data_IF_737521628928
#
_entry.id   IF_737521628928
#
_cell.length_a   1.000
_cell.length_b   1.000
_cell.length_c   1.000
_cell.angle_alpha   90.00
_cell.angle_beta   90.00
_cell.angle_gamma   90.00
#
_symmetry.space_group_name_H-M   'P 1'
#
loop_
_entity.id
_entity.type
_entity.pdbx_description
1 polymer ?
#
# COMPACT_ATOMS: atom_id res chain seq x y z
N UNK A 1 -18.09 -11.96 -22.51
CA UNK A 1 -18.99 -12.42 -21.27
C UNK A 1 -19.29 -11.23 -20.47
N UNK A 2 -20.02 -10.35 -20.17
CA UNK A 2 -19.85 -9.26 -19.40
C UNK A 2 -20.18 -9.24 -17.62
N UNK A 3 -20.25 -8.31 -16.63
CA UNK A 3 -20.88 -8.09 -15.42
C UNK A 3 -22.68 -8.02 -16.33
N UNK A 4 -23.03 -9.07 -15.43
CA UNK A 4 -24.54 -8.77 -15.40
C UNK A 4 -25.43 -9.25 -14.18
N UNK A 5 -25.98 -9.04 -13.84
CA UNK A 5 -26.95 -9.14 -12.47
C UNK A 5 -28.27 -9.81 -12.95
N UNK A 6 -28.62 -10.60 -12.46
CA UNK A 6 -30.14 -11.45 -12.48
C UNK A 6 -31.57 -11.29 -11.35
N UNK A 7 -32.40 -10.88 -11.55
CA UNK A 7 -33.73 -11.41 -10.75
C UNK A 7 -34.77 -11.98 -10.94
N UNK A 8 -35.56 -12.65 -10.55
CA UNK A 8 -37.23 -12.24 -10.95
C UNK A 8 -37.57 -11.07 -10.31
N UNK A 9 -38.58 -10.00 -10.92
CA UNK A 9 -39.19 -9.45 -10.40
C UNK A 9 -40.32 -9.82 -9.69
N UNK A 10 -41.04 -9.45 -8.75
CA UNK A 10 -42.72 -9.71 -7.77
C UNK A 10 -42.07 -9.11 -6.26
N UNK A 11 -43.17 -9.45 -5.65
CA UNK A 11 -43.38 -8.96 -4.11
C UNK A 11 -42.76 -9.90 -3.03
N UNK A 12 -42.41 -11.11 -3.79
CA UNK A 12 -41.61 -12.23 -2.88
C UNK A 12 -40.12 -12.08 -3.64
N UNK A 13 -40.31 -11.28 -4.30
CA UNK A 13 -38.62 -11.66 -5.09
C UNK A 13 -37.46 -10.60 -4.17
N UNK A 14 -36.12 -10.34 -5.13
CA UNK A 14 -35.24 -9.68 -4.89
C UNK A 14 -35.78 -8.05 -4.99
N UNK A 15 -36.74 -7.97 -6.32
CA UNK A 15 -37.12 -6.90 -7.22
C UNK A 15 -38.43 -6.50 -6.95
N UNK A 16 -38.83 -5.54 -6.44
CA UNK A 16 -40.64 -5.14 -5.86
C UNK A 16 -41.01 -4.12 -6.85
N UNK A 17 -42.38 -4.80 -7.64
CA UNK A 17 -43.32 -3.80 -8.06
C UNK A 17 -43.23 -2.67 -7.86
N UNK A 18 -43.51 -1.38 -8.70
CA UNK A 18 -43.66 -0.66 -8.84
C UNK A 18 -42.67 0.76 -8.46
N UNK A 19 -41.49 0.16 -8.55
CA UNK A 19 -40.02 0.56 -7.54
C UNK A 19 -39.09 1.08 -8.98
N UNK A 20 -38.23 1.97 -8.68
CA UNK A 20 -37.20 2.09 -9.35
C UNK A 20 -35.99 2.04 -8.96
N UNK A 21 -34.78 1.13 -10.05
CA UNK A 21 -33.97 0.75 -9.37
C UNK A 21 -32.92 1.73 -9.99
N UNK A 22 -31.58 1.93 -10.14
CA UNK A 22 -30.61 2.79 -10.32
C UNK A 22 -29.32 1.82 -10.75
N UNK A 23 -29.19 1.39 -12.26
CA UNK A 23 -27.88 0.87 -12.40
C UNK A 23 -26.74 1.88 -13.11
N UNK A 24 -25.75 1.41 -12.24
CA UNK A 24 -24.45 2.50 -12.58
C UNK A 24 -23.03 2.23 -12.90
N UNK A 25 -22.54 1.90 -13.66
CA UNK A 25 -21.10 1.65 -13.98
C UNK A 25 -20.33 2.66 -15.05
N UNK A 26 -18.36 2.74 -14.40
CA UNK A 26 -17.45 3.28 -15.16
C UNK A 26 -17.26 2.59 -16.14
N UNK A 27 -16.96 3.14 -17.54
CA UNK A 27 -16.52 2.55 -18.83
C UNK A 27 -15.68 3.96 -19.23
N UNK A 28 -13.97 2.76 -19.32
CA UNK A 28 -13.15 3.90 -19.94
C UNK A 28 -12.99 4.26 -21.75
N UNK A 29 -12.90 4.97 -21.99
CA UNK A 29 -12.89 5.83 -23.22
C UNK A 29 -11.92 5.58 -24.21
N UNK A 30 -10.69 5.03 -24.33
CA UNK A 30 -10.28 4.37 -25.25
C UNK A 30 -10.51 3.27 -25.81
N UNK A 31 -11.58 2.80 -25.73
CA UNK A 31 -12.37 1.26 -26.05
C UNK A 31 -13.50 1.42 -26.61
N UNK A 32 -14.08 2.40 -26.28
CA UNK A 32 -15.79 2.43 -26.39
C UNK A 32 -15.89 2.94 -27.83
N UNK A 33 -16.93 2.57 -28.83
CA UNK A 33 -18.22 2.78 -29.87
C UNK A 33 -18.79 3.83 -29.28
N UNK A 34 -18.67 5.44 -29.66
CA UNK A 34 -19.32 6.22 -29.42
C UNK A 34 -20.73 6.43 -29.30
N UNK A 35 -21.71 5.16 -29.31
CA UNK A 35 -22.97 5.35 -29.19
C UNK A 35 -23.66 3.85 -28.82
N UNK A 36 -25.40 4.02 -28.19
CA UNK A 36 -25.65 2.83 -27.45
C UNK A 36 -26.11 1.91 -28.17
N UNK A 37 -25.98 2.19 -29.82
CA UNK A 37 -26.35 1.13 -30.94
C UNK A 37 -25.13 0.20 -31.38
N UNK A 38 -24.29 1.34 -31.51
CA UNK A 38 -22.79 0.11 -31.60
C UNK A 38 -21.81 0.83 -31.33
N UNK A 39 -21.80 0.38 -29.81
CA UNK A 39 -20.63 0.47 -29.08
C UNK A 39 -20.96 0.20 -27.35
N UNK A 40 -20.50 0.35 -26.61
CA UNK A 40 -20.59 -0.16 -24.86
C UNK A 40 -21.87 0.93 -24.32
N UNK A 41 -22.42 -0.12 -23.74
CA UNK A 41 -23.52 0.68 -23.31
C UNK A 41 -24.35 -0.60 -21.93
N UNK A 42 -24.69 0.61 -20.90
CA UNK A 42 -25.36 -0.60 -19.49
C UNK A 42 -26.61 -0.56 -20.11
N UNK A 43 -27.61 -1.67 -19.75
CA UNK A 43 -28.98 -2.24 -20.57
C UNK A 43 -29.71 -2.66 -19.07
N UNK A 44 -30.86 -2.84 -19.43
CA UNK A 44 -32.22 -3.44 -19.06
C UNK A 44 -32.94 -4.15 -19.58
N UNK A 45 -32.43 -5.88 -19.22
CA UNK A 45 -33.36 -6.68 -20.72
C UNK A 45 -34.57 -7.48 -19.45
N UNK A 46 -35.51 -7.43 -20.22
CA UNK A 46 -36.84 -8.28 -19.65
C UNK A 46 -37.26 -9.83 -20.35
N UNK A 47 -36.45 -10.95 -19.76
CA UNK A 47 -36.99 -12.19 -20.28
C UNK A 47 -35.52 -12.11 -21.60
N UNK A 48 -34.80 -11.74 -21.34
CA UNK A 48 -33.48 -11.71 -22.70
C UNK A 48 -34.03 -10.11 -23.66
N UNK A 49 -34.83 -9.80 -23.71
CA UNK A 49 -34.85 -8.56 -24.82
C UNK A 49 -35.31 -6.94 -23.51
N UNK A 50 -33.62 -6.60 -24.23
CA UNK A 50 -33.91 -5.34 -23.89
C UNK A 50 -34.55 -4.22 -24.20
N UNK A 51 -35.01 -3.56 -23.22
CA UNK A 51 -35.78 -2.64 -22.96
C UNK A 51 -35.57 -1.18 -22.39
N UNK A 52 -34.31 -1.19 -21.88
CA UNK A 52 -33.71 0.50 -21.94
C UNK A 52 -31.92 0.07 -21.74
N UNK A 53 -31.69 1.14 -22.49
CA UNK A 53 -29.92 1.01 -22.32
C UNK A 53 -29.74 2.70 -22.55
N UNK A 54 -28.23 2.95 -22.08
CA UNK A 54 -27.57 4.04 -22.13
C UNK A 54 -26.28 3.66 -22.74
N UNK A 55 -25.90 4.76 -23.74
CA UNK A 55 -24.53 4.60 -23.89
C UNK A 55 -23.62 5.49 -23.45
N UNK A 56 -22.34 6.04 -23.83
CA UNK A 56 -21.77 6.95 -23.99
C UNK A 56 -22.35 8.77 -24.46
N UNK A 57 -22.93 8.48 -25.30
CA UNK A 57 -23.54 9.79 -26.29
C UNK A 57 -24.46 10.26 -24.96
N UNK A 58 -25.33 9.27 -24.26
CA UNK A 58 -26.29 10.04 -23.45
C UNK A 58 -26.33 11.27 -22.57
N UNK A 59 -26.94 12.58 -22.78
CA UNK A 59 -26.72 13.48 -22.16
C UNK A 59 -26.75 13.69 -20.90
N UNK A 60 -27.08 12.55 -20.04
CA UNK A 60 -26.62 12.58 -18.68
C UNK A 60 -25.14 11.38 -18.29
N UNK A 61 -24.55 11.08 -19.27
CA UNK A 61 -23.23 10.37 -19.41
C UNK A 61 -22.48 11.71 -18.42
N UNK A 62 -21.91 11.05 -17.32
CA UNK A 62 -20.95 12.09 -16.86
C UNK A 62 -19.44 11.45 -17.20
N UNK A 63 -18.41 12.30 -17.19
CA UNK A 63 -17.21 12.28 -17.00
C UNK A 63 -16.36 12.96 -16.07
N UNK A 64 -15.11 11.56 -15.92
CA UNK A 64 -13.63 11.67 -15.19
C UNK A 64 -12.69 11.60 -15.64
N UNK A 65 -11.85 12.01 -15.85
CA UNK A 65 -10.63 11.91 -17.06
C UNK A 65 -11.65 11.27 -18.56
N UNK A 66 -10.56 10.03 -18.15
CA UNK A 66 -11.30 9.12 -19.43
C UNK A 66 -11.85 8.34 -18.99
N UNK A 67 -12.63 8.38 -18.13
CA UNK A 67 -14.25 7.57 -17.73
C UNK A 67 -14.73 8.25 -18.27
N UNK A 68 -16.53 7.06 -18.45
CA UNK A 68 -17.56 7.65 -18.12
C UNK A 68 -18.63 6.80 -17.51
N UNK A 69 -19.26 7.75 -16.45
CA UNK A 69 -20.39 6.59 -15.39
C UNK A 69 -21.37 6.88 -16.47
N UNK A 70 -22.23 5.82 -16.90
CA UNK A 70 -22.96 5.34 -17.70
C UNK A 70 -24.08 5.11 -16.26
N UNK A 71 -25.55 6.14 -16.71
CA UNK A 71 -26.34 6.15 -15.33
C UNK A 71 -27.80 5.33 -16.11
N UNK A 72 -28.67 4.23 -15.91
CA UNK A 72 -29.72 3.93 -16.16
C UNK A 72 -30.71 3.59 -14.75
N UNK A 73 -32.01 4.50 -15.12
CA UNK A 73 -32.74 4.89 -14.22
C UNK A 73 -33.92 3.34 -15.23
N UNK A 74 -34.27 2.22 -14.09
CA UNK A 74 -34.72 0.82 -14.46
C UNK A 74 -36.60 0.99 -13.55
N UNK A 75 -37.67 1.43 -13.89
CA UNK A 75 -38.81 1.20 -13.60
C UNK A 75 -39.03 0.37 -13.42
N UNK A 76 -39.41 -0.66 -12.52
CA UNK A 76 -40.01 -1.97 -12.51
C UNK A 76 -41.76 -1.98 -12.40
N UNK A 77 -42.20 -1.76 -13.15
CA UNK A 77 -43.84 -1.79 -13.71
C UNK A 77 -44.46 -2.70 -12.88
N UNK A 78 -45.87 -2.41 -12.67
CA UNK A 78 -46.84 -4.07 -12.60
C UNK A 78 -47.00 -4.89 -12.96
N UNK A 79 -47.14 -4.55 -14.43
CA UNK A 79 -46.63 -5.20 -15.74
C UNK A 79 -45.88 -6.31 -15.77
N UNK A 80 -44.76 -5.53 -15.24
CA UNK A 80 -43.46 -7.16 -15.35
C UNK A 80 -43.55 -7.84 -14.28
N UNK A 81 -44.10 -8.55 -13.35
CA UNK A 81 -44.53 -9.38 -12.29
C UNK A 81 -43.88 -10.86 -12.78
N UNK A 82 -43.57 -11.09 -12.29
CA UNK A 82 -42.77 -12.65 -12.82
C UNK A 82 -41.48 -12.95 -13.81
N UNK A 83 -41.19 -11.89 -14.57
CA UNK A 83 -40.49 -11.46 -15.65
C UNK A 83 -39.09 -11.45 -14.71
N UNK A 84 -37.76 -12.36 -15.74
CA UNK A 84 -36.59 -12.17 -15.13
C UNK A 84 -36.16 -10.58 -15.95
N UNK A 85 -35.70 -10.12 -14.34
CA UNK A 85 -34.83 -9.02 -15.26
C UNK A 85 -33.43 -8.83 -15.11
N UNK A 86 -33.01 -8.67 -16.37
CA UNK A 86 -31.15 -8.92 -16.19
C UNK A 86 -31.15 -7.55 -16.56
N UNK A 87 -29.86 -6.88 -15.67
CA UNK A 87 -29.06 -5.69 -15.69
C UNK A 87 -27.72 -5.79 -16.27
N UNK A 88 -26.67 -5.27 -17.06
CA UNK A 88 -25.42 -5.25 -17.32
C UNK A 88 -24.58 -4.72 -18.33
N UNK A 89 -23.65 -4.53 -18.46
CA UNK A 89 -22.96 -4.09 -19.48
C UNK A 89 -22.76 -4.62 -20.70
N UNK A 90 -22.98 -4.28 -22.18
CA UNK A 90 -22.29 -4.70 -23.14
C UNK A 90 -21.60 -4.26 -24.12
N UNK A 91 -21.10 -4.68 -24.69
CA UNK A 91 -19.68 -4.20 -25.65
C UNK A 91 -20.06 -4.77 -27.19
N UNK A 92 -20.83 -4.06 -28.16
CA UNK A 92 -21.23 -4.62 -29.45
C UNK A 92 -20.19 -3.99 -30.27
N UNK A 93 -18.94 -3.43 -30.31
CA UNK A 93 -17.94 -2.93 -30.56
C UNK A 93 -16.50 -4.00 -31.04
N UNK A 94 -16.19 -3.65 -31.76
CA UNK A 94 -14.86 -4.74 -32.10
C UNK A 94 -13.47 -4.36 -31.03
N UNK A 95 -13.87 -3.42 -29.93
CA UNK A 95 -12.70 -3.05 -29.18
C UNK A 95 -13.24 -3.50 -28.04
N UNK A 96 -12.18 -3.69 -27.36
CA UNK A 96 -11.59 -4.57 -26.01
C UNK A 96 -12.49 -3.37 -25.07
N UNK A 97 -13.46 -3.69 -23.73
CA UNK A 97 -13.72 -2.39 -22.88
C UNK A 97 -13.15 -2.66 -21.70
N UNK A 98 -12.65 -1.85 -20.80
CA UNK A 98 -12.85 -1.54 -19.31
C UNK A 98 -14.20 -1.08 -18.57
N UNK A 99 -14.75 -2.02 -17.58
CA UNK A 99 -15.78 -1.50 -17.22
C UNK A 99 -15.01 -1.41 -15.37
N UNK A 100 -15.47 -0.63 -14.95
CA UNK A 100 -15.32 -0.93 -13.34
C UNK A 100 -16.40 -0.13 -12.38
N UNK A 101 -16.46 -0.62 -10.90
CA UNK A 101 -17.58 -0.01 -10.43
C UNK A 101 -19.28 -0.28 -10.81
N UNK A 102 -19.32 -1.35 -10.71
CA UNK A 102 -20.61 -1.82 -11.42
C UNK A 102 -21.42 -1.54 -9.97
N UNK A 103 -22.49 -0.47 -9.96
CA UNK A 103 -23.69 -0.75 -8.86
C UNK A 103 -25.34 -0.98 -9.61
N UNK A 104 -25.72 -1.75 -8.66
CA UNK A 104 -27.56 -1.77 -8.97
C UNK A 104 -28.07 -1.77 -7.50
N UNK A 105 -28.94 -0.73 -7.18
CA UNK A 105 -29.60 -0.55 -6.09
C UNK A 105 -31.16 -0.14 -6.11
N UNK A 106 -32.00 0.40 -5.54
CA UNK A 106 -33.23 1.09 -5.75
C UNK A 106 -32.85 2.31 -5.61
N UNK A 107 -33.36 3.12 -6.11
CA UNK A 107 -33.29 4.85 -7.21
C UNK A 107 -33.48 5.67 -5.43
N UNK A 108 -33.81 4.91 -4.59
CA UNK A 108 -34.13 5.75 -3.02
C UNK A 108 -33.36 5.47 -2.13
N UNK A 109 -32.49 4.19 -2.17
CA UNK A 109 -31.54 3.51 -1.35
C UNK A 109 -30.05 4.42 -1.61
N UNK A 110 -29.69 4.98 0.04
CA UNK A 110 -28.31 5.79 -0.21
C UNK A 110 -27.08 4.33 -0.07
N UNK A 111 -26.32 4.44 -0.48
CA UNK A 111 -24.96 3.39 -0.59
C UNK A 111 -24.25 4.56 -0.50
N UNK A 112 -23.13 3.68 0.37
CA UNK A 112 -21.76 4.50 0.26
C UNK A 112 -20.70 3.04 0.44
N UNK A 113 -19.97 3.42 0.06
CA UNK A 113 -18.56 2.37 -0.52
C UNK A 113 -17.39 2.75 0.32
N UNK A 114 -16.64 1.85 0.83
CA UNK A 114 -14.91 1.96 1.11
C UNK A 114 -13.98 1.27 1.01
N UNK A 115 -12.73 1.66 0.48
CA UNK A 115 -11.79 1.17 -0.18
C UNK A 115 -10.78 0.96 0.88
N UNK A 116 -10.24 -0.10 1.32
CA UNK A 116 -9.26 0.15 2.21
C UNK A 116 -7.86 -0.44 1.58
N UNK A 117 -6.55 -0.12 2.02
CA UNK A 117 -5.07 -0.99 1.81
C UNK A 117 -5.37 -2.25 2.30
N UNK A 118 -4.92 -3.17 1.66
CA UNK A 118 -4.84 -4.29 2.12
C UNK A 118 -3.96 -4.21 3.52
N UNK A 119 -2.47 -3.89 3.11
CA UNK A 119 -1.15 -3.87 4.01
C UNK A 119 -1.06 -2.35 5.49
N UNK A 120 -2.35 -1.47 4.73
CA UNK A 120 -1.84 -0.45 6.07
C UNK A 120 -3.99 -0.44 7.04
N UNK A 121 -4.25 -1.14 6.27
CA UNK A 121 -5.73 -0.72 6.68
C UNK A 121 -6.75 0.53 6.36
N UNK A 122 -6.29 1.38 6.23
CA UNK A 122 -5.78 2.96 6.13
C UNK A 122 -7.46 2.79 4.86
N UNK A 123 -8.54 3.33 4.91
CA UNK A 123 -9.17 4.28 4.21
C UNK A 123 -8.67 4.51 2.96
N UNK A 124 -8.82 4.35 2.25
CA UNK A 124 -7.99 4.91 0.57
C UNK A 124 -8.80 5.74 0.17
N UNK A 125 -10.07 4.85 -0.28
CA UNK A 125 -11.31 5.93 -1.20
C UNK A 125 -12.53 5.72 -0.15
N UNK A 126 -13.56 6.47 -0.10
CA UNK A 126 -14.82 6.47 0.29
C UNK A 126 -15.66 7.08 -1.24
N UNK A 127 -16.38 5.97 -1.51
CA UNK A 127 -17.49 6.18 -2.87
C UNK A 127 -18.91 6.50 -2.51
N UNK A 128 -19.36 8.10 -2.95
CA UNK A 128 -20.46 8.37 -2.47
C UNK A 128 -21.74 7.56 -3.05
N UNK A 129 -22.79 8.16 -3.35
CA UNK A 129 -24.14 7.40 -3.36
C UNK A 129 -24.12 7.59 -5.46
N UNK A 130 -23.18 8.37 -5.74
CA UNK A 130 -23.83 8.55 -7.09
C UNK A 130 -22.29 7.92 -8.11
N UNK A 131 -21.45 7.25 -6.99
CA UNK A 131 -20.15 6.44 -7.62
C UNK A 131 -18.62 7.18 -7.49
N UNK A 132 -19.10 8.58 -6.96
CA UNK A 132 -18.20 9.58 -7.07
C UNK A 132 -16.89 9.16 -6.22
N UNK A 133 -16.09 9.39 -6.10
CA UNK A 133 -15.13 8.73 -5.06
C UNK A 133 -14.10 9.80 -4.26
N UNK A 134 -13.93 9.82 -3.00
CA UNK A 134 -13.06 10.55 -2.39
C UNK A 134 -11.69 9.89 -2.20
N UNK A 135 -10.92 10.68 -2.26
CA UNK A 135 -9.99 9.88 -1.89
C UNK A 135 -8.80 10.25 -0.86
N UNK A 136 -8.17 9.46 0.05
CA UNK A 136 -7.52 9.94 1.56
C UNK A 136 -5.80 9.58 1.41
N UNK A 137 -5.30 10.65 1.22
CA UNK A 137 -3.33 10.30 1.23
C UNK A 137 -2.69 10.52 3.10
N UNK A 138 -2.13 9.46 3.31
CA UNK A 138 -1.74 9.20 4.28
C UNK A 138 -0.33 9.62 4.58
N UNK A 139 0.13 9.98 5.55
CA UNK A 139 1.43 10.25 5.98
C UNK A 139 2.18 8.67 6.28
N UNK A 140 3.63 8.79 6.47
CA UNK A 140 4.08 7.42 7.46
C UNK A 140 3.80 7.04 8.52
N UNK A 141 3.16 7.72 9.30
CA UNK A 141 2.50 8.05 10.50
C UNK A 141 1.01 7.54 10.35
N UNK A 142 0.08 7.65 9.70
CA UNK A 142 -1.04 7.10 9.02
C UNK A 142 -1.99 8.19 9.34
N UNK A 143 -1.91 9.75 9.55
CA UNK A 143 -2.45 10.59 9.31
C UNK A 143 -2.73 11.36 8.22
N UNK A 144 -4.27 11.69 7.88
CA UNK A 144 -4.78 12.24 6.37
C UNK A 144 -3.88 13.98 6.14
N UNK A 145 -3.07 13.38 5.40
CA UNK A 145 -2.21 14.70 5.25
C UNK A 145 -2.97 15.32 3.31
N UNK A 146 -3.84 14.84 2.89
CA UNK A 146 -4.69 15.27 1.32
C UNK A 146 -5.81 14.64 1.28
N UNK A 147 -6.92 15.12 1.14
CA UNK A 147 -8.18 14.88 0.24
C UNK A 147 -8.54 15.28 -0.96
N UNK A 148 -8.87 14.58 -1.71
CA UNK A 148 -9.30 14.81 -2.86
C UNK A 148 -10.65 13.99 -3.34
N UNK A 149 -11.33 14.70 -4.19
CA UNK A 149 -12.60 14.24 -4.80
C UNK A 149 -12.49 14.26 -6.34
N UNK A 150 -12.96 13.28 -7.10
CA UNK A 150 -13.12 13.31 -8.30
C UNK A 150 -14.17 14.08 -8.62
N UNK A 151 -13.51 14.84 -10.17
CA UNK A 151 -14.07 15.82 -10.84
C UNK A 151 -15.31 15.12 -12.13
N UNK A 152 -16.30 15.24 -11.59
CA UNK A 152 -16.92 15.35 -13.16
C UNK A 152 -16.88 16.90 -14.08
N UNK A 153 -16.54 16.59 -15.39
CA UNK A 153 -16.99 17.45 -16.38
C UNK A 153 -18.72 17.49 -17.46
N UNK A 154 -19.45 18.17 -17.01
CA UNK A 154 -20.46 17.94 -17.97
C UNK A 154 -19.84 18.08 -18.86
N UNK A 155 -20.35 17.16 -20.44
CA UNK A 155 -19.53 17.92 -21.60
C UNK A 155 -17.84 17.60 -21.82
N UNK A 156 -17.44 16.98 -22.55
CA UNK A 156 -15.92 16.48 -22.66
C UNK A 156 -15.18 17.90 -23.24
N UNK A 157 -14.50 18.36 -22.41
CA UNK A 157 -13.32 19.20 -22.25
C UNK A 157 -12.45 18.55 -20.98
N UNK A 158 -10.67 18.70 -21.61
CA UNK A 158 -10.04 18.08 -20.35
C UNK A 158 -10.31 17.96 -19.05
N UNK A 159 -10.88 16.56 -18.96
CA UNK A 159 -11.29 16.29 -17.19
C UNK A 159 -10.03 16.15 -16.54
N UNK A 160 -9.75 16.59 -15.29
CA UNK A 160 -8.71 16.51 -14.23
C UNK A 160 -9.35 15.43 -13.86
N UNK A 161 -8.92 14.12 -13.16
CA UNK A 161 -9.47 12.88 -12.83
C UNK A 161 -10.26 13.21 -11.29
N UNK A 162 -9.08 14.07 -10.03
CA UNK A 162 -9.48 14.41 -9.10
C UNK A 162 -9.13 15.97 -8.47
N UNK A 163 -9.58 16.73 -8.10
CA UNK A 163 -9.90 17.71 -6.96
C UNK A 163 -9.00 17.15 -5.85
N UNK A 164 -7.80 17.96 -5.37
CA UNK A 164 -7.84 18.57 -3.93
C UNK A 164 -9.01 19.26 -3.41
N UNK A 165 -9.59 18.64 -1.89
CA UNK A 165 -10.61 19.39 -1.43
C UNK A 165 -10.10 20.34 0.35
N UNK A 166 -8.43 19.39 0.31
CA UNK A 166 -8.01 19.73 1.40
C UNK A 166 -6.75 19.01 1.40
N UNK A 167 -5.69 19.92 2.08
CA UNK A 167 -4.00 19.47 2.73
C UNK A 167 -3.83 20.00 4.02
N UNK A 168 -3.02 19.16 4.83
CA UNK A 168 -2.54 19.30 6.23
C UNK A 168 -1.49 18.75 6.30
N UNK A 169 -0.82 20.24 6.75
CA UNK A 169 0.44 19.80 7.63
C UNK A 169 0.26 19.31 8.59
N UNK A 170 1.44 18.26 9.33
CA UNK A 170 1.21 17.82 11.02
C UNK A 170 2.73 18.27 11.51
N UNK A 171 2.63 18.98 12.18
CA UNK A 171 3.85 19.03 12.91
C UNK A 171 3.83 17.91 14.15
N UNK A 172 4.77 16.59 13.72
CA UNK A 172 5.30 15.45 14.68
C UNK A 172 6.08 16.01 15.90
N UNK A 173 5.71 15.51 16.96
CA UNK A 173 6.75 15.83 18.21
C UNK A 173 7.98 14.87 17.78
N UNK A 174 9.18 15.64 17.22
CA UNK A 174 10.63 15.78 17.15
C UNK A 174 10.92 15.42 19.13
N UNK A 175 10.65 14.20 19.36
CA UNK A 175 11.67 13.86 20.58
C UNK A 175 13.20 14.02 20.22
N UNK A 176 13.27 15.19 21.17
CA UNK A 176 14.40 15.82 20.59
C UNK A 176 15.99 14.97 21.58
N UNK A 177 15.14 13.67 22.38
CA UNK A 177 16.00 12.75 23.26
C UNK A 177 16.69 11.53 22.61
N UNK A 178 17.96 11.61 22.67
CA UNK A 178 18.81 10.54 22.05
C UNK A 178 17.75 9.26 22.10
N UNK A 179 17.76 8.30 21.01
CA UNK A 179 17.10 6.94 21.13
C UNK A 179 18.39 5.71 20.54
N UNK A 180 18.69 5.30 22.12
CA UNK A 180 20.20 4.69 21.83
C UNK A 180 19.86 3.15 21.15
N UNK A 181 20.09 2.46 20.01
CA UNK A 181 19.80 1.48 19.53
C UNK A 181 21.43 0.91 19.97
N UNK A 182 21.40 -0.66 20.39
CA UNK A 182 22.52 -1.35 20.64
C UNK A 182 23.32 -1.48 20.01
N UNK A 183 24.21 -2.00 19.79
CA UNK A 183 24.66 -2.22 17.89
C UNK A 183 25.84 -3.52 18.56
N UNK A 184 25.80 -4.11 20.01
CA UNK A 184 26.31 -5.05 20.49
C UNK A 184 27.38 -5.00 22.01
N UNK A 185 27.79 -5.91 22.06
CA UNK A 185 28.96 -5.95 23.53
C UNK A 185 30.25 -6.32 23.14
N UNK A 186 31.87 -6.00 23.79
CA UNK A 186 32.59 -6.30 23.26
C UNK A 186 33.38 -6.30 24.90
N UNK A 187 34.51 -6.98 24.87
CA UNK A 187 35.71 -6.65 25.94
C UNK A 187 36.78 -5.22 25.75
N UNK A 188 36.58 -4.45 26.84
CA UNK A 188 37.33 -3.31 26.64
C UNK A 188 38.62 -3.73 26.59
N UNK A 189 39.88 -3.16 25.96
CA UNK A 189 41.24 -3.14 25.72
C UNK A 189 41.97 -2.32 25.63
N UNK A 190 43.27 -2.12 26.42
CA UNK A 190 44.01 -1.08 27.09
C UNK A 190 44.66 -0.71 25.97
N UNK A 191 45.35 0.59 26.16
CA UNK A 191 46.27 1.06 24.59
C UNK A 191 47.35 0.15 24.31
N UNK A 192 47.37 -1.00 24.94
CA UNK A 192 48.46 -2.06 24.56
C UNK A 192 47.31 -3.11 23.73
N UNK A 193 46.28 -2.98 23.79
CA UNK A 193 45.44 -4.34 23.32
C UNK A 193 44.97 -5.53 24.19
N UNK A 194 45.16 -5.77 25.64
CA UNK A 194 45.46 -6.64 26.16
C UNK A 194 43.77 -6.15 26.59
N UNK A 195 42.97 -7.30 26.75
CA UNK A 195 41.55 -7.20 27.78
C UNK A 195 41.63 -6.58 29.40
N UNK A 196 40.79 -5.49 29.57
CA UNK A 196 41.19 -4.91 30.78
C UNK A 196 40.18 -6.09 31.93
N UNK A 197 38.77 -6.43 31.56
CA UNK A 197 38.11 -7.51 32.01
C UNK A 197 37.07 -6.84 32.52
N UNK A 198 36.86 -6.06 31.29
CA UNK A 198 35.29 -5.09 31.22
C UNK A 198 34.46 -5.42 30.28
N UNK A 199 33.38 -5.76 30.31
CA UNK A 199 32.47 -5.47 29.17
C UNK A 199 31.89 -4.41 28.84
N UNK A 200 32.03 -4.06 27.47
CA UNK A 200 31.15 -2.69 26.72
C UNK A 200 30.03 -2.98 26.27
N UNK A 201 29.11 -2.27 26.53
CA UNK A 201 28.09 -2.08 25.50
C UNK A 201 28.26 -0.45 24.14
N UNK A 202 28.40 -1.36 23.08
CA UNK A 202 28.32 0.11 22.07
C UNK A 202 27.37 0.58 21.63
N UNK A 203 26.66 1.72 21.87
CA UNK A 203 25.23 2.10 21.23
C UNK A 203 25.33 3.46 20.67
N UNK A 204 24.51 3.32 19.55
CA UNK A 204 24.13 4.76 18.60
C UNK A 204 22.99 4.89 18.42
N UNK A 205 22.73 6.50 18.98
CA UNK A 205 21.77 7.03 18.34
C UNK A 205 21.13 7.28 17.45
N UNK A 206 19.61 6.60 17.08
CA UNK A 206 19.33 6.31 15.88
C UNK A 206 18.08 7.88 15.60
N UNK A 207 18.36 8.30 16.43
CA UNK A 207 17.15 9.19 16.35
C UNK A 207 17.63 10.63 15.59
N UNK A 208 17.93 11.08 14.03
CA UNK A 208 17.68 11.71 13.21
C UNK A 208 17.21 13.25 13.72
N UNK A 209 16.68 13.29 14.91
CA UNK A 209 15.78 14.43 15.39
C UNK A 209 16.17 14.64 16.65
N UNK A 210 17.48 14.02 17.38
CA UNK A 210 18.28 14.16 18.47
C UNK A 210 19.29 15.07 18.04
N UNK A 211 19.77 16.10 18.81
CA UNK A 211 21.37 16.60 18.82
C UNK A 211 22.46 15.66 18.97
N UNK A 212 22.82 14.37 19.51
CA UNK A 212 23.46 13.30 19.37
C UNK A 212 23.44 12.29 17.95
N UNK A 213 22.39 12.47 17.22
CA UNK A 213 22.22 11.72 16.12
C UNK A 213 23.46 11.29 15.16
N UNK A 214 23.84 9.88 15.31
CA UNK A 214 24.51 9.42 14.42
C UNK A 214 26.05 9.00 15.54
N UNK A 215 25.58 9.79 16.87
CA UNK A 215 26.87 10.04 18.19
C UNK A 215 27.16 8.39 18.29
N UNK A 216 28.10 7.74 18.96
CA UNK A 216 28.37 6.33 19.08
C UNK A 216 28.83 6.66 20.87
N UNK A 217 28.07 6.01 21.44
CA UNK A 217 28.48 6.01 22.83
C UNK A 217 29.50 4.63 23.46
N UNK A 218 29.80 4.06 24.45
CA UNK A 218 30.16 3.01 25.48
C UNK A 218 29.99 2.94 26.36
N UNK A 219 29.14 2.93 27.06
CA UNK A 219 28.58 2.62 28.27
C UNK A 219 29.45 0.65 28.84
N UNK A 220 29.87 0.86 30.12
CA UNK A 220 29.91 -0.14 30.89
C UNK A 220 29.15 -1.35 31.63
N UNK A 221 29.07 -2.67 30.66
CA UNK A 221 28.02 -3.13 31.46
C UNK A 221 28.40 -4.03 32.84
N UNK A 222 27.68 -4.01 34.12
CA UNK A 222 27.87 -4.93 35.10
C UNK A 222 26.46 -5.62 34.99
N UNK A 223 27.27 -6.93 35.79
CA UNK A 223 28.48 -7.20 36.52
C UNK A 223 29.47 -8.07 35.05
N UNK A 224 30.56 -7.28 34.71
CA UNK A 224 31.53 -7.53 34.19
C UNK A 224 32.52 -8.87 33.85
N UNK A 225 32.74 -9.65 34.76
CA UNK A 225 34.19 -10.45 35.29
C UNK A 225 34.01 -11.78 34.82
N UNK A 226 32.71 -12.28 34.51
CA UNK A 226 32.49 -13.82 33.78
C UNK A 226 33.01 -13.80 32.21
N UNK A 227 31.93 -12.64 31.34
CA UNK A 227 31.92 -12.09 30.22
C UNK A 227 33.30 -12.12 29.87
N UNK A 228 34.18 -10.78 30.36
CA UNK A 228 35.49 -10.87 29.54
C UNK A 228 36.52 -11.13 30.84
N UNK A 229 37.37 -12.77 31.05
CA UNK A 229 37.99 -12.51 32.10
C UNK A 229 39.17 -12.00 31.39
N UNK A 230 39.74 -11.21 32.37
CA UNK A 230 41.51 -10.25 32.05
C UNK A 230 42.03 -11.89 32.26
N UNK A 231 43.58 -11.54 30.77
CA UNK A 231 44.41 -12.52 30.63
C UNK A 231 45.01 -13.00 31.86
N UNK A 232 44.78 -14.30 32.56
CA UNK A 232 45.40 -14.71 33.74
C UNK A 232 46.92 -14.81 33.03
N UNK A 233 47.54 -13.63 33.96
CA UNK A 233 49.06 -13.58 34.33
C UNK A 233 49.37 -15.31 35.05
N UNK A 234 49.99 -15.75 33.81
CA UNK A 234 50.37 -17.04 34.21
C UNK A 234 51.89 -16.33 34.90
N UNK A 235 51.86 -16.75 36.34
CA UNK A 235 52.43 -16.77 37.25
C UNK A 235 53.31 -17.98 37.29
N UNK A 236 54.45 -17.85 36.22
CA UNK A 236 55.10 -18.34 35.71
C UNK A 236 56.31 -18.32 36.97
N UNK A 237 56.16 -19.47 38.22
CA UNK A 237 57.43 -19.47 39.18
C UNK A 237 58.60 -20.09 38.23
N UNK A 238 59.31 -18.43 38.32
CA UNK A 238 60.49 -18.67 37.67
C UNK A 238 61.15 -19.17 39.11
N UNK A 239 62.04 -20.85 38.93
CA UNK A 239 63.08 -20.59 40.17
C UNK A 239 64.01 -19.67 40.44
N UNK A 240 64.04 -19.04 41.26
CA UNK A 240 64.74 -18.41 41.78
C UNK A 240 66.26 -19.12 41.73
N UNK A 241 67.29 -17.83 40.94
CA UNK A 241 68.66 -17.70 40.44
C UNK A 241 69.43 -16.74 41.16
N UNK A 242 70.07 -16.87 42.19
CA UNK A 242 70.65 -15.63 42.97
C UNK A 242 71.49 -15.13 42.05
N UNK A 243 71.06 -14.51 41.24
CA UNK A 243 73.00 -13.37 40.36
C UNK A 243 72.60 -13.07 39.46
N UNK A 244 72.26 -11.43 39.63
CA UNK A 244 72.02 -10.41 38.92
C UNK A 244 70.59 -9.88 39.33
N UNK A 245 70.00 -8.92 39.94
CA UNK A 245 68.61 -7.84 40.04
C UNK A 245 67.76 -7.40 38.93
N UNK A 246 67.37 -7.77 38.18
CA UNK A 246 66.72 -7.76 37.00
C UNK A 246 66.05 -8.87 36.51
N UNK A 247 64.59 -9.03 36.87
CA UNK A 247 63.82 -9.72 36.32
C UNK A 247 62.65 -8.93 35.02
N UNK A 248 63.37 -8.88 34.03
CA UNK A 248 62.24 -9.21 32.28
C UNK A 248 61.42 -9.66 32.00
N UNK A 249 60.34 -9.97 32.61
CA UNK A 249 59.28 -11.41 32.53
C UNK A 249 59.36 -11.00 30.52
N UNK A 250 59.80 -11.92 29.83
CA UNK A 250 59.53 -11.98 28.39
C UNK A 250 58.17 -12.64 27.93
N UNK A 251 57.25 -12.20 27.37
CA UNK A 251 55.90 -12.63 26.56
C UNK A 251 56.31 -12.50 25.34
N UNK A 252 56.20 -14.02 25.07
CA UNK A 252 56.66 -14.26 23.71
C UNK A 252 55.35 -14.30 23.41
N UNK A 253 54.62 -13.72 22.36
CA UNK A 253 53.26 -13.94 20.99
C UNK A 253 53.51 -15.03 20.06
N UNK A 254 52.88 -15.93 20.19
CA UNK A 254 52.70 -16.73 18.80
C UNK A 254 51.91 -16.70 18.41
N UNK A 255 51.35 -16.03 17.18
CA UNK A 255 50.40 -15.42 16.33
C UNK A 255 50.42 -16.60 15.21
N UNK A 256 49.47 -17.42 14.64
CA UNK A 256 49.75 -18.05 13.35
C UNK A 256 48.20 -17.65 12.88
N UNK A 257 48.50 -16.94 11.50
CA UNK A 257 47.52 -16.29 11.07
C UNK A 257 47.42 -17.69 9.62
N UNK A 258 45.90 -18.08 9.84
CA UNK A 258 44.93 -18.41 8.53
C UNK A 258 44.25 -17.74 7.73
N UNK A 259 44.83 -17.84 6.52
CA UNK A 259 44.03 -16.98 5.86
C UNK A 259 42.53 -17.74 5.32
N UNK A 260 41.27 -17.78 4.99
CA UNK A 260 40.55 -18.23 3.89
C UNK A 260 39.73 -17.16 3.25
N UNK A 261 39.77 -17.38 2.05
CA UNK A 261 39.37 -16.93 1.03
C UNK A 261 37.71 -17.75 0.98
N UNK A 262 36.66 -16.72 0.76
CA UNK A 262 35.44 -17.17 0.06
C UNK A 262 35.31 -16.29 -1.16
N UNK A 263 34.46 -16.41 -2.19
CA UNK A 263 33.75 -16.51 -3.18
C UNK A 263 32.50 -15.71 -2.99
N UNK A 264 31.88 -14.31 -3.38
CA UNK A 264 30.78 -14.59 -3.63
C UNK A 264 30.31 -14.18 -4.80
N UNK A 265 29.75 -15.13 -5.77
CA UNK A 265 28.94 -14.94 -7.02
C UNK A 265 27.87 -14.36 -7.12
N UNK A 266 27.54 -13.29 -7.68
CA UNK A 266 26.33 -12.50 -7.91
C UNK A 266 25.66 -12.79 -9.17
N UNK A 267 24.63 -13.77 -9.60
CA UNK A 267 23.46 -13.68 -10.26
C UNK A 267 22.59 -12.74 -10.94
N UNK A 268 22.72 -12.26 -11.88
CA UNK A 268 22.32 -10.92 -12.85
C UNK A 268 20.77 -11.30 -13.25
N UNK A 269 19.24 -11.30 -12.60
CA UNK A 269 18.49 -11.64 -13.19
C UNK A 269 17.63 -10.44 -13.93
N UNK A 270 17.83 -11.14 -15.09
CA UNK A 270 16.75 -9.79 -16.04
C UNK A 270 15.46 -10.21 -15.62
N UNK A 271 14.73 -8.99 -15.66
CA UNK A 271 13.34 -8.85 -15.81
C UNK A 271 12.63 -8.06 -16.80
N UNK A 272 12.12 -9.24 -17.61
CA UNK A 272 11.15 -8.79 -18.90
C UNK A 272 9.95 -8.08 -18.41
N UNK A 273 9.85 -7.20 -18.91
CA UNK A 273 8.66 -6.31 -18.99
C UNK A 273 7.07 -6.95 -18.87
N UNK A 274 6.14 -6.95 -17.49
CA UNK A 274 5.25 -7.36 -18.17
C UNK A 274 4.42 -5.91 -18.91
N UNK A 275 3.09 -6.44 -19.64
CA UNK A 275 2.58 -5.22 -20.30
C UNK A 275 1.44 -4.50 -19.46
N UNK A 276 1.31 -3.52 -19.97
CA UNK A 276 0.92 -2.21 -19.30
C UNK A 276 -0.75 -2.70 -18.61
N UNK A 277 -0.94 -2.86 -17.38
CA UNK A 277 -2.23 -3.24 -16.70
C UNK A 277 -2.96 -2.28 -17.18
N UNK A 278 -4.43 -2.58 -17.11
CA UNK A 278 -5.16 -1.87 -17.59
C UNK A 278 -5.65 -0.33 -17.07
N UNK A 279 -6.08 0.86 -17.26
CA UNK A 279 -6.37 1.63 -16.19
C UNK A 279 -7.58 1.56 -14.96
N UNK A 280 -6.87 0.80 -14.24
CA UNK A 280 -7.96 0.65 -12.66
C UNK A 280 -8.41 2.17 -12.57
N UNK A 281 -9.64 2.49 -12.17
CA UNK A 281 -10.09 3.93 -12.35
C UNK A 281 -9.69 4.46 -10.99
N UNK A 282 -9.41 3.75 -9.93
CA UNK A 282 -8.61 3.93 -8.11
C UNK A 282 -7.14 2.77 -9.07
N UNK A 283 -6.16 3.95 -8.75
CA UNK A 283 -4.89 3.31 -9.10
C UNK A 283 -4.78 2.45 -7.98
N UNK A 284 -4.41 1.08 -8.24
CA UNK A 284 -3.79 -0.39 -7.02
C UNK A 284 -2.51 0.46 -7.15
N UNK A 285 -2.71 0.26 -5.55
CA UNK A 285 -1.98 0.52 -4.41
C UNK A 285 -0.54 -1.01 -4.57
N UNK A 286 0.31 -0.12 -5.51
CA UNK A 286 1.60 -1.12 -5.72
C UNK A 286 1.93 -1.89 -4.35
N UNK A 287 2.08 -3.34 -4.19
CA UNK A 287 2.75 -4.05 -3.40
C UNK A 287 4.00 -3.53 -3.22
#
# INVERSE_FOLDING_TARGET
>A
MGMTYKARIGNASDLRLNRTYRANVWVYNSDVASSSNNGTYLYAALNGNIYRQVGVDDENTKRAGNWYLLQLDVPVQANMDGQLLTIGCKNTGSNNVYVDDFRFRPLDAPLQTSVYDPTTRQLTYSLDNDNFFTHYYYDGAGKVIKVAREVVTPGASTAQAERVIKESSYNYAQMPTPNWLDLGTSCEVDSYGNNTGNLVRKSQDVNSASPSYGQVRTDAVTPSASACPPPACSSYMGRYNSSTGYAKTLCVRCTIAIWTLTRISTWGFTTTSIPTTPAIRMPTIAA
#
